data_IF_403895528417
#
_entry.id   IF_403895528417
#
_cell.length_a   1.000
_cell.length_b   1.000
_cell.length_c   1.000
_cell.angle_alpha   90.00
_cell.angle_beta   90.00
_cell.angle_gamma   90.00
#
_symmetry.space_group_name_H-M   'P 1'
#
loop_
_entity.id
_entity.type
_entity.pdbx_description
1 polymer ?
#
# COMPACT_ATOMS: atom_id res chain seq x y z
N UNK A 1 -38.85 -49.24 27.03
CA UNK A 1 -38.38 -47.31 26.63
C UNK A 1 -37.27 -47.01 26.93
N UNK A 2 -36.45 -46.90 27.83
CA UNK A 2 -35.64 -46.31 28.12
C UNK A 2 -34.01 -46.80 27.35
N UNK A 3 -33.50 -48.39 26.62
CA UNK A 3 -32.88 -48.54 25.36
C UNK A 3 -33.01 -47.85 24.04
N UNK A 4 -34.21 -47.23 23.82
CA UNK A 4 -34.79 -47.13 22.72
C UNK A 4 -34.37 -45.34 22.46
N UNK A 5 -34.48 -44.61 23.99
CA UNK A 5 -33.74 -43.87 23.83
C UNK A 5 -32.55 -43.21 23.58
N UNK A 6 -31.65 -44.10 24.23
CA UNK A 6 -29.64 -44.21 24.10
C UNK A 6 -29.75 -44.84 22.58
N UNK A 7 -30.63 -45.30 21.79
CA UNK A 7 -30.17 -45.78 20.33
C UNK A 7 -30.33 -44.74 19.62
N UNK A 8 -31.63 -43.85 19.76
CA UNK A 8 -31.63 -42.72 19.12
C UNK A 8 -30.80 -41.36 19.29
N UNK A 9 -30.04 -41.55 20.60
CA UNK A 9 -29.28 -40.41 21.19
C UNK A 9 -28.10 -40.66 20.48
N UNK A 10 -27.54 -41.82 20.48
CA UNK A 10 -26.35 -42.46 19.78
C UNK A 10 -26.40 -41.95 18.01
N UNK A 11 -27.86 -42.27 17.17
CA UNK A 11 -27.73 -42.32 15.85
C UNK A 11 -27.77 -40.39 15.36
N UNK A 12 -28.69 -39.25 16.50
CA UNK A 12 -28.10 -38.23 16.13
C UNK A 12 -26.71 -37.76 15.99
N UNK A 13 -26.03 -38.34 16.95
CA UNK A 13 -24.27 -37.81 17.35
C UNK A 13 -23.86 -38.34 15.90
N UNK A 14 -24.13 -39.69 15.37
CA UNK A 14 -23.58 -39.61 13.86
C UNK A 14 -24.00 -38.76 12.51
N UNK A 15 -25.28 -38.21 12.69
CA UNK A 15 -25.35 -37.15 11.71
C UNK A 15 -25.06 -35.81 12.08
N UNK A 16 -24.07 -35.40 12.92
CA UNK A 16 -23.33 -34.41 13.20
C UNK A 16 -22.15 -34.01 12.51
N UNK A 17 -21.68 -34.72 11.88
CA UNK A 17 -20.24 -34.70 10.64
C UNK A 17 -20.89 -33.47 9.75
N UNK A 18 -20.05 -31.81 10.02
CA UNK A 18 -20.16 -31.02 9.29
C UNK A 18 -19.82 -31.41 7.76
N UNK A 19 -20.16 -31.28 6.88
CA UNK A 19 -19.70 -31.67 5.76
C UNK A 19 -18.29 -31.15 5.57
N UNK A 20 -17.68 -31.30 5.09
CA UNK A 20 -16.39 -30.93 4.66
C UNK A 20 -16.55 -29.74 3.08
N UNK A 21 -14.97 -29.63 2.87
CA UNK A 21 -15.11 -28.74 1.24
C UNK A 21 -15.33 -29.85 0.44
N UNK A 22 -16.57 -29.68 -0.35
CA UNK A 22 -16.54 -30.30 -1.40
C UNK A 22 -15.65 -30.23 -2.65
N UNK A 23 -15.39 -31.67 -3.47
CA UNK A 23 -14.78 -31.51 -4.33
C UNK A 23 -14.37 -30.62 -5.59
N UNK A 24 -14.15 -29.98 -6.14
CA UNK A 24 -13.69 -28.92 -7.17
C UNK A 24 -14.06 -27.63 -6.74
N UNK A 25 -14.27 -27.53 -5.29
CA UNK A 25 -14.13 -26.17 -4.44
C UNK A 25 -12.57 -25.71 -4.44
N UNK A 26 -12.02 -24.65 -4.51
CA UNK A 26 -11.00 -24.12 -4.54
C UNK A 26 -10.79 -24.20 -3.05
N UNK A 27 -8.93 -24.82 -2.78
CA UNK A 27 -9.04 -25.10 -0.97
C UNK A 27 -8.91 -23.67 -0.52
N UNK A 28 -9.08 -23.47 0.84
CA UNK A 28 -8.93 -21.83 1.41
C UNK A 28 -7.23 -21.33 1.60
N UNK A 29 -6.24 -22.13 1.74
CA UNK A 29 -4.90 -21.83 1.17
C UNK A 29 -4.98 -21.27 -0.16
N UNK A 30 -5.25 -21.67 -1.27
CA UNK A 30 -5.67 -20.93 -2.23
C UNK A 30 -6.32 -20.08 -2.65
N UNK A 31 -7.56 -20.42 -2.35
CA UNK A 31 -8.37 -19.01 -2.84
C UNK A 31 -8.00 -17.73 -1.55
N UNK A 32 -7.42 -17.97 -0.63
CA UNK A 32 -6.74 -16.51 0.15
C UNK A 32 -6.11 -16.00 -0.59
N UNK A 33 -5.08 -16.59 -0.99
CA UNK A 33 -3.88 -16.03 -2.31
C UNK A 33 -4.79 -15.17 -3.29
N UNK A 34 -5.58 -16.26 -3.79
CA UNK A 34 -6.55 -15.44 -4.82
C UNK A 34 -7.02 -14.40 -4.88
N UNK A 35 -8.40 -14.29 -3.82
CA UNK A 35 -8.90 -13.31 -3.12
C UNK A 35 -8.11 -12.16 -2.77
N UNK A 36 -6.96 -12.40 -2.01
CA UNK A 36 -5.86 -11.30 -1.86
C UNK A 36 -5.13 -10.56 -3.65
N UNK A 37 -4.93 -11.09 -4.56
CA UNK A 37 -4.95 -10.81 -5.57
C UNK A 37 -5.71 -10.22 -6.05
N UNK A 38 -6.72 -10.63 -6.52
CA UNK A 38 -8.28 -10.02 -6.90
C UNK A 38 -8.16 -8.67 -6.22
N UNK A 39 -8.29 -8.32 -4.66
CA UNK A 39 -8.58 -6.90 -4.24
C UNK A 39 -7.31 -6.32 -3.99
N UNK A 40 -6.29 -6.87 -4.63
CA UNK A 40 -5.00 -5.54 -5.04
C UNK A 40 -5.50 -5.17 -6.54
N UNK A 41 -5.97 -6.02 -7.38
CA UNK A 41 -6.32 -5.88 -8.91
C UNK A 41 -7.51 -4.59 -8.31
N UNK A 42 -8.80 -5.17 -7.88
CA UNK A 42 -9.83 -4.18 -7.92
C UNK A 42 -9.42 -3.03 -7.30
N UNK A 43 -8.57 -2.53 -6.38
CA UNK A 43 -7.79 -1.32 -5.32
C UNK A 43 -7.43 -1.08 -6.53
N UNK A 44 -6.22 -1.03 -7.51
CA UNK A 44 -5.70 -0.47 -8.41
C UNK A 44 -7.34 -0.32 -9.47
N UNK A 45 -7.66 -1.18 -10.33
CA UNK A 45 -8.92 -1.07 -10.95
C UNK A 45 -10.01 0.13 -10.55
N UNK A 46 -10.15 0.43 -9.68
CA UNK A 46 -10.54 1.58 -8.91
C UNK A 46 -10.07 2.94 -8.70
N UNK A 47 -8.72 2.83 -9.02
CA UNK A 47 -8.56 3.88 -9.17
C UNK A 47 -8.29 4.70 -10.48
N UNK A 48 -8.70 4.17 -11.46
CA UNK A 48 -8.95 4.30 -12.57
C UNK A 48 -10.52 5.02 -13.79
N UNK A 49 -10.12 6.61 -13.45
CA UNK A 49 -11.76 7.01 -13.44
C UNK A 49 -12.82 7.09 -14.12
N UNK A 50 -12.24 6.29 -15.16
CA UNK A 50 -13.06 5.93 -16.61
C UNK A 50 -13.46 4.43 -16.45
N UNK A 51 -14.56 4.34 -16.11
CA UNK A 51 -15.80 3.24 -15.31
C UNK A 51 -15.10 1.80 -16.73
N UNK A 52 -15.54 2.21 -17.89
CA UNK A 52 -15.15 1.47 -19.63
C UNK A 52 -13.73 0.75 -19.79
N UNK A 53 -13.00 2.04 -19.22
CA UNK A 53 -11.76 1.88 -19.41
C UNK A 53 -10.94 1.07 -17.86
N UNK A 54 -11.73 0.73 -16.92
CA UNK A 54 -11.46 -0.20 -15.95
C UNK A 54 -11.83 -1.46 -16.37
N UNK A 55 -13.33 -1.79 -17.06
CA UNK A 55 -13.60 -3.14 -17.26
C UNK A 55 -12.44 -3.52 -18.59
N UNK A 56 -12.38 -2.67 -19.20
CA UNK A 56 -11.28 -2.98 -19.83
C UNK A 56 -10.12 -3.98 -19.74
N UNK A 57 -9.54 -3.44 -18.62
CA UNK A 57 -8.34 -3.44 -18.46
C UNK A 57 -8.40 -4.79 -17.64
N UNK A 58 -9.61 -5.35 -16.31
CA UNK A 58 -9.67 -5.66 -15.53
C UNK A 58 -9.66 -7.56 -16.05
N UNK A 59 -10.45 -7.51 -17.24
CA UNK A 59 -10.42 -9.08 -17.69
C UNK A 59 -9.13 -9.59 -18.15
N UNK A 60 -8.07 -8.49 -17.82
CA UNK A 60 -6.44 -9.37 -18.67
C UNK A 60 -5.69 -9.50 -16.80
N UNK A 61 -6.11 -8.63 -16.08
CA UNK A 61 -5.88 -9.45 -14.86
C UNK A 61 -6.59 -10.44 -14.16
N UNK A 62 -7.50 -10.22 -14.53
CA UNK A 62 -8.71 -11.42 -13.43
C UNK A 62 -8.39 -12.90 -14.45
N UNK A 63 -7.24 -12.95 -15.34
CA UNK A 63 -7.41 -13.89 -16.27
C UNK A 63 -5.79 -14.29 -15.85
N UNK A 64 -4.95 -13.27 -15.54
CA UNK A 64 -3.61 -13.50 -14.67
C UNK A 64 -3.57 -13.98 -13.75
N UNK A 65 -4.63 -13.56 -12.87
CA UNK A 65 -4.56 -14.62 -11.59
C UNK A 65 -5.21 -15.97 -11.18
N UNK A 66 -6.13 -16.04 -12.19
CA UNK A 66 -6.50 -17.79 -12.79
C UNK A 66 -5.63 -18.53 -13.20
N UNK A 67 -4.94 -17.68 -14.25
CA UNK A 67 -3.48 -18.34 -14.88
C UNK A 67 -2.17 -18.85 -13.59
N UNK A 68 -2.10 -17.56 -12.63
CA UNK A 68 -0.68 -17.72 -11.58
C UNK A 68 -1.67 -18.68 -10.64
N UNK A 69 -3.20 -19.02 -10.47
CA UNK A 69 -2.97 -20.26 -9.61
C UNK A 69 -3.76 -21.35 -9.74
N UNK A 70 -3.72 -21.66 -11.29
CA UNK A 70 -4.08 -23.01 -12.06
C UNK A 70 -5.57 -23.28 -12.03
N UNK A 71 -6.33 -22.04 -12.16
CA UNK A 71 -7.92 -21.99 -12.11
C UNK A 71 -8.27 -21.41 -12.78
N UNK A 72 -9.86 -21.30 -13.29
CA UNK A 72 -10.48 -20.82 -13.98
C UNK A 72 -11.47 -19.87 -13.55
N UNK A 73 -12.47 -19.02 -14.26
CA UNK A 73 -13.15 -18.41 -14.03
C UNK A 73 -14.99 -19.15 -13.07
N UNK A 74 -14.73 -20.36 -13.92
CA UNK A 74 -16.17 -20.96 -13.56
C UNK A 74 -15.83 -21.69 -12.36
N UNK A 75 -14.25 -22.35 -11.95
CA UNK A 75 -14.33 -22.97 -10.53
C UNK A 75 -13.90 -21.63 -9.59
N UNK A 76 -13.64 -21.00 -9.68
CA UNK A 76 -13.36 -19.42 -8.90
C UNK A 76 -14.61 -19.35 -8.38
N UNK A 77 -15.54 -19.08 -9.13
CA UNK A 77 -17.38 -18.30 -8.90
C UNK A 77 -17.75 -19.38 -8.37
N UNK A 78 -17.81 -20.93 -9.07
CA UNK A 78 -18.14 -22.15 -8.07
C UNK A 78 -18.09 -22.07 -6.20
N UNK A 79 -16.19 -21.40 -6.41
CA UNK A 79 -15.36 -21.42 -5.27
C UNK A 79 -16.51 -20.49 -4.12
N UNK A 80 -16.25 -19.21 -4.55
CA UNK A 80 -16.53 -18.09 -3.90
C UNK A 80 -18.08 -18.27 -3.62
N UNK A 81 -18.89 -18.79 -4.44
CA UNK A 81 -20.43 -18.82 -4.16
C UNK A 81 -20.17 -20.04 -3.00
N UNK A 82 -19.73 -20.80 -2.68
CA UNK A 82 -20.07 -22.07 -1.61
C UNK A 82 -19.44 -21.22 -0.28
N UNK A 83 -17.73 -20.69 -0.39
CA UNK A 83 -17.71 -19.77 0.42
C UNK A 83 -18.28 -18.87 1.05
N UNK A 84 -19.14 -17.54 0.00
CA UNK A 84 -20.27 -17.25 0.89
C UNK A 84 -21.59 -17.57 1.52
N UNK A 85 -21.53 -18.92 1.45
CA UNK A 85 -22.57 -19.65 2.15
C UNK A 85 -21.86 -20.26 3.05
N UNK A 86 -21.17 -20.50 3.26
CA UNK A 86 -20.04 -20.54 4.81
C UNK A 86 -18.82 -19.70 5.54
N UNK A 87 -19.70 -18.85 5.92
CA UNK A 87 -19.00 -17.64 6.83
C UNK A 87 -18.32 -17.90 7.38
N UNK A 88 -18.15 -18.92 7.93
CA UNK A 88 -16.76 -19.48 9.20
C UNK A 88 -15.90 -19.39 8.48
N UNK A 89 -15.48 -20.17 7.24
CA UNK A 89 -14.23 -20.35 6.43
C UNK A 89 -13.90 -19.29 5.51
N UNK A 90 -14.83 -18.20 5.13
CA UNK A 90 -14.96 -17.21 4.54
C UNK A 90 -13.80 -15.96 5.33
N UNK A 91 -14.95 -16.02 6.69
CA UNK A 91 -14.16 -14.90 7.59
C UNK A 91 -12.98 -15.19 8.38
N UNK A 92 -11.99 -16.56 8.35
CA UNK A 92 -10.68 -17.09 8.91
C UNK A 92 -9.98 -16.89 7.58
N UNK A 93 -10.66 -16.62 6.25
CA UNK A 93 -9.10 -16.25 5.31
C UNK A 93 -9.57 -15.17 4.95
N UNK A 94 -10.66 -14.35 5.30
CA UNK A 94 -10.44 -12.64 5.48
C UNK A 94 -9.59 -12.16 6.26
N UNK A 95 -9.97 -12.68 7.53
CA UNK A 95 -8.42 -12.44 8.93
C UNK A 95 -7.25 -12.29 8.33
N UNK A 96 -6.80 -13.27 7.45
CA UNK A 96 -5.34 -13.69 7.03
C UNK A 96 -5.38 -12.57 5.64
N UNK A 97 -6.26 -12.33 4.55
CA UNK A 97 -6.15 -11.33 3.87
C UNK A 97 -6.10 -9.97 4.48
N UNK A 98 -6.57 -9.46 5.27
CA UNK A 98 -6.17 -8.46 6.24
C UNK A 98 -4.99 -8.04 6.63
N UNK A 99 -4.63 -8.98 7.24
CA UNK A 99 -3.13 -9.32 7.68
C UNK A 99 -1.93 -9.24 7.40
N UNK A 100 -2.48 -9.56 5.33
CA UNK A 100 -1.18 -9.13 4.86
C UNK A 100 -1.37 -7.71 4.05
N UNK A 101 -2.40 -7.58 3.76
CA UNK A 101 -3.26 -6.38 3.43
C UNK A 101 -2.39 -5.22 4.40
N UNK A 102 -2.44 -5.42 5.63
CA UNK A 102 -1.93 -4.55 6.93
C UNK A 102 -0.47 -5.06 6.61
N UNK A 103 0.25 -5.57 6.14
CA UNK A 103 1.73 -6.45 6.39
C UNK A 103 2.51 -5.31 5.18
N UNK A 104 1.87 -5.46 3.74
CA UNK A 104 1.89 -4.54 2.75
C UNK A 104 2.23 -3.20 2.75
N UNK A 105 0.88 -2.70 3.45
CA UNK A 105 0.85 -1.03 3.35
C UNK A 105 1.52 -0.53 4.48
N UNK A 106 2.08 -1.57 5.53
CA UNK A 106 3.36 -1.08 6.41
C UNK A 106 4.52 -0.63 5.51
N UNK A 107 4.96 -1.96 5.15
CA UNK A 107 6.01 -2.20 3.83
C UNK A 107 6.20 -1.18 2.96
N UNK A 108 5.03 -0.39 1.92
CA UNK A 108 4.89 -0.03 1.34
C UNK A 108 5.22 1.95 2.20
N UNK A 109 4.56 1.81 3.14
CA UNK A 109 4.59 3.37 3.89
C UNK A 109 6.28 3.64 4.08
N UNK A 110 6.75 2.35 4.79
CA UNK A 110 8.56 2.35 4.91
C UNK A 110 9.46 2.45 3.91
N UNK A 111 8.73 1.96 2.54
CA UNK A 111 10.07 2.09 1.26
C UNK A 111 9.78 3.53 1.32
N UNK A 112 8.60 4.05 0.65
CA UNK A 112 8.31 5.48 0.96
C UNK A 112 8.86 6.36 1.65
N UNK A 113 8.87 6.15 2.91
CA UNK A 113 9.67 6.88 3.97
C UNK A 113 11.05 7.17 3.51
N UNK A 114 11.59 5.78 3.32
CA UNK A 114 13.12 5.54 2.67
C UNK A 114 13.64 6.66 1.64
N UNK A 115 12.74 6.39 0.21
CA UNK A 115 13.10 7.17 -0.59
C UNK A 115 12.70 8.86 -0.82
N UNK A 116 12.01 9.19 0.37
CA UNK A 116 11.50 10.72 0.62
C UNK A 116 12.95 11.04 1.51
N UNK A 117 13.35 10.29 2.36
CA UNK A 117 14.32 10.43 3.44
C UNK A 117 15.95 10.81 2.42
N UNK A 118 16.03 9.47 1.44
CA UNK A 118 16.98 10.01 0.32
C UNK A 118 17.19 10.86 -0.30
N UNK A 119 15.93 11.27 -1.33
CA UNK A 119 15.52 12.26 -1.69
C UNK A 119 15.92 13.56 -1.35
N UNK A 120 15.38 14.41 0.29
CA UNK A 120 15.87 15.14 1.36
C UNK A 120 17.02 15.16 1.49
N UNK A 121 17.91 14.48 1.31
CA UNK A 121 19.58 14.52 1.69
C UNK A 121 20.03 14.73 0.65
N UNK A 122 19.98 14.19 -0.91
CA UNK A 122 20.02 14.71 -2.20
C UNK A 122 20.38 16.38 -2.28
N UNK A 123 18.91 16.88 -1.98
CA UNK A 123 18.14 17.63 -2.22
C UNK A 123 18.96 19.12 -1.38
N UNK A 124 19.16 18.92 0.40
CA UNK A 124 19.93 19.53 0.82
C UNK A 124 21.27 19.46 0.53
N UNK A 125 21.84 18.48 -0.06
CA UNK A 125 23.15 18.92 -0.43
C UNK A 125 23.41 19.65 -1.61
N UNK A 126 22.44 19.60 -2.33
CA UNK A 126 22.29 20.39 -3.47
C UNK A 126 22.11 21.82 -2.85
N UNK A 127 20.84 22.04 -2.21
CA UNK A 127 20.91 23.57 -1.82
C UNK A 127 22.38 24.02 -0.87
N UNK A 128 23.12 23.46 -0.10
CA UNK A 128 23.99 23.56 0.44
C UNK A 128 25.46 23.79 -0.34
N UNK A 129 25.28 23.00 -1.21
CA UNK A 129 26.63 23.49 -2.26
C UNK A 129 25.42 24.71 -3.14
N UNK A 130 25.10 25.16 -3.85
CA UNK A 130 24.61 26.04 -4.43
C UNK A 130 24.83 27.63 -3.65
N UNK A 131 24.16 27.50 -2.36
CA UNK A 131 24.32 28.73 -1.31
C UNK A 131 26.11 28.63 -0.80
N UNK A 132 26.90 27.72 -1.20
CA UNK A 132 28.53 27.97 -0.46
C UNK A 132 28.90 28.50 -2.51
N UNK A 133 28.24 28.68 -3.61
CA UNK A 133 29.07 28.85 -4.97
C UNK A 133 28.45 30.45 -4.70
N UNK A 134 26.72 30.70 -4.30
CA UNK A 134 26.61 32.07 -4.86
C UNK A 134 27.11 32.98 -3.53
N UNK A 135 27.44 32.36 -2.30
CA UNK A 135 28.65 32.89 -1.43
C UNK A 135 30.03 33.53 -2.39
N UNK A 136 30.19 32.77 -2.76
CA UNK A 136 31.75 32.43 -3.27
C UNK A 136 31.47 33.82 -4.35
N UNK A 137 30.45 33.54 -5.13
CA UNK A 137 30.43 34.38 -6.25
C UNK A 137 30.09 36.30 -5.53
N UNK A 138 29.51 36.06 -4.48
CA UNK A 138 29.58 37.55 -4.03
C UNK A 138 30.40 38.11 -3.26
N UNK A 139 31.21 37.25 -2.56
CA UNK A 139 32.53 37.54 -2.04
C UNK A 139 33.61 38.01 -3.09
N UNK A 140 33.59 37.08 -4.40
CA UNK A 140 34.39 37.32 -5.73
C UNK A 140 34.12 39.04 -6.01
N UNK A 141 33.13 39.24 -6.37
CA UNK A 141 32.28 40.70 -6.74
C UNK A 141 32.64 41.46 -5.56
N UNK A 142 32.68 41.40 -4.32
CA UNK A 142 32.92 42.64 -3.26
C UNK A 142 34.37 43.52 -3.65
N UNK A 143 34.17 45.04 -3.21
CA UNK A 143 35.28 46.37 -3.18
C UNK A 143 36.08 45.97 -1.57
N UNK A 144 37.29 46.43 -1.89
CA UNK A 144 37.38 46.66 -0.43
C UNK A 144 37.34 47.19 0.58
N UNK A 145 36.13 48.08 0.20
CA UNK A 145 35.94 49.53 0.86
C UNK A 145 34.21 48.62 1.85
N UNK A 146 34.31 49.89 2.79
CA UNK A 146 33.72 49.53 4.14
C UNK A 146 32.22 48.86 3.25
N UNK A 147 31.47 50.22 2.45
CA UNK A 147 30.17 49.98 2.60
C UNK A 147 30.12 48.62 1.40
N UNK A 148 30.69 48.24 0.26
CA UNK A 148 30.93 47.08 -0.57
C UNK A 148 31.03 45.44 0.77
N UNK A 149 31.99 46.15 1.64
CA UNK A 149 31.70 44.48 2.86
C UNK A 149 30.40 44.39 3.15
N UNK A 150 30.15 45.84 3.79
CA UNK A 150 28.22 45.58 4.91
C UNK A 150 27.37 45.14 3.68
N UNK A 151 27.29 45.42 2.40
CA UNK A 151 26.61 44.95 1.18
C UNK A 151 26.45 43.48 0.87
N UNK A 152 27.57 43.29 0.75
CA UNK A 152 27.85 41.94 0.86
C UNK A 152 27.73 40.71 1.53
N UNK A 153 27.59 40.99 2.81
CA UNK A 153 27.34 40.56 4.54
C UNK A 153 25.88 40.62 4.56
N UNK A 154 25.19 41.29 4.05
CA UNK A 154 23.81 41.56 3.52
C UNK A 154 23.60 40.26 2.54
N UNK A 155 23.98 40.46 1.24
CA UNK A 155 23.63 39.46 0.39
C UNK A 155 23.66 37.98 0.46
N UNK A 156 24.40 37.62 1.80
CA UNK A 156 25.40 36.45 1.73
C UNK A 156 23.83 36.23 3.08
N UNK A 157 23.76 37.12 3.45
CA UNK A 157 22.94 36.68 4.96
C UNK A 157 21.17 36.27 4.36
N UNK A 158 20.82 37.26 3.38
CA UNK A 158 19.36 36.67 2.54
C UNK A 158 19.80 35.35 1.62
N UNK A 159 20.99 35.17 0.92
CA UNK A 159 20.93 33.94 0.45
C UNK A 159 20.91 32.49 1.55
N UNK A 160 21.52 32.55 2.66
CA UNK A 160 21.78 31.77 3.58
C UNK A 160 20.03 31.45 4.13
N UNK A 161 19.45 32.30 4.28
CA UNK A 161 17.78 32.41 4.85
C UNK A 161 16.92 31.70 3.56
N UNK A 162 17.19 32.15 2.31
CA UNK A 162 16.61 31.44 1.55
C UNK A 162 17.19 29.85 1.24
N UNK A 163 18.04 29.15 1.49
CA UNK A 163 18.40 28.03 1.50
C UNK A 163 17.98 27.22 2.97
N UNK A 164 17.82 28.04 3.66
CA UNK A 164 17.27 27.22 4.92
C UNK A 164 15.97 27.33 4.69
N UNK A 165 15.22 28.18 4.44
CA UNK A 165 13.58 28.17 4.11
C UNK A 165 13.41 26.83 3.21
N UNK A 166 14.22 26.82 2.31
CA UNK A 166 14.21 25.42 0.73
C UNK A 166 14.11 24.27 1.93
N UNK A 167 15.21 24.09 2.87
CA UNK A 167 15.34 23.07 3.77
C UNK A 167 14.46 22.70 4.46
N UNK A 168 14.03 23.44 5.21
CA UNK A 168 13.26 23.30 6.23
C UNK A 168 11.48 22.65 5.14
N UNK A 169 11.21 23.77 4.42
CA UNK A 169 10.00 23.40 3.37
C UNK A 169 10.22 21.77 3.08
N UNK A 170 11.40 21.44 2.40
CA UNK A 170 11.64 19.98 1.74
C UNK A 170 11.12 18.92 2.78
N UNK A 171 11.78 19.46 4.54
CA UNK A 171 11.89 18.48 5.66
C UNK A 171 10.58 18.51 6.02
N UNK A 172 9.71 19.61 5.75
CA UNK A 172 8.16 19.46 6.28
C UNK A 172 7.32 18.63 5.60
N UNK A 173 7.71 18.45 3.94
CA UNK A 173 7.30 17.23 3.15
C UNK A 173 7.91 16.21 3.48
N UNK A 174 8.39 15.72 4.16
CA UNK A 174 9.10 14.37 4.28
C UNK A 174 8.04 14.15 5.39
N UNK A 175 8.22 15.14 6.55
CA UNK A 175 6.94 15.07 7.67
C UNK A 175 5.16 15.14 7.25
N UNK A 176 4.79 15.52 6.09
CA UNK A 176 3.07 15.56 6.44
C UNK A 176 2.65 14.42 5.44
N UNK A 177 3.22 13.67 5.10
CA UNK A 177 3.10 12.53 4.16
C UNK A 177 3.00 11.27 4.72
N UNK A 178 3.13 11.34 5.83
CA UNK A 178 2.36 10.72 7.32
C UNK A 178 1.93 10.27 7.68
N UNK A 179 0.74 11.19 7.22
CA UNK A 179 -0.90 11.71 7.82
C UNK A 179 -1.62 11.23 6.85
N UNK A 180 -1.61 11.16 5.47
CA UNK A 180 -2.67 10.95 4.55
C UNK A 180 -3.26 9.22 4.16
N UNK A 181 -3.97 9.19 4.96
CA UNK A 181 -4.67 7.73 4.40
C UNK A 181 -4.82 8.23 2.91
N UNK A 182 -4.47 7.64 1.70
CA UNK A 182 -5.65 7.86 0.43
C UNK A 182 -6.81 7.04 0.58
N UNK A 183 -8.13 8.59 0.94
CA UNK A 183 -9.25 8.41 0.60
C UNK A 183 -9.32 8.55 -0.41
N UNK A 184 -9.70 6.82 -0.50
CA UNK A 184 -10.49 6.37 -1.89
C UNK A 184 -11.81 6.60 -1.61
N UNK A 185 -12.65 7.16 -2.59
CA UNK A 185 -13.86 8.10 -2.65
C UNK A 185 -14.39 6.66 -3.21
#
# INVERSE_FOLDING_TARGET
MKRLIWVLMIAILWFGCKPGIPDGIIKPDKMEKILYDMHIVDGYLSSIYVVDSAKKVAAGYYKGIYKKFGTDSVQYNKSLLWYNTNPVALEAMYKNIQKMLTKQKKGTELADLMIRKKQFKTDSLVIAKKFKADSLAIRKKMKPDSLSKVKAVAAIAKKKKQADSLINIKKAGVASAMLTPAVVQ
#
